data_IF_755250025671
#
_entry.id   IF_755250025671
#
_cell.length_a   1.000
_cell.length_b   1.000
_cell.length_c   1.000
_cell.angle_alpha   90.00
_cell.angle_beta   90.00
_cell.angle_gamma   90.00
#
_symmetry.space_group_name_H-M   'P 1'
#
loop_
_entity.id
_entity.type
_entity.pdbx_description
1 polymer ?
#
# COMPACT_ATOMS: atom_id res chain seq x y z
N UNK A 1 -0.88 8.90 15.99
CA UNK A 1 0.22 8.70 15.19
C UNK A 1 -0.02 6.97 14.86
N UNK A 2 0.28 6.29 14.18
CA UNK A 2 0.19 5.13 13.56
C UNK A 2 1.60 4.39 14.57
N UNK A 3 1.31 3.43 15.73
CA UNK A 3 2.63 2.60 15.76
C UNK A 3 2.60 1.72 15.37
N UNK A 4 3.91 1.70 14.47
CA UNK A 4 4.12 0.28 14.00
C UNK A 4 4.35 -1.06 14.65
N UNK A 5 4.24 -1.45 15.83
CA UNK A 5 4.29 -3.01 16.38
C UNK A 5 2.52 -2.89 16.53
N UNK A 6 1.73 -2.00 16.30
CA UNK A 6 0.24 -2.01 16.73
C UNK A 6 -0.10 -2.19 15.77
N UNK A 7 0.26 -0.96 14.50
CA UNK A 7 -0.36 -1.66 13.51
C UNK A 7 -0.35 -2.87 12.93
N UNK A 8 0.53 -3.49 12.45
CA UNK A 8 1.25 -4.59 11.91
C UNK A 8 0.52 -5.49 12.89
N UNK A 9 0.54 -5.73 14.49
CA UNK A 9 -0.27 -6.91 14.98
C UNK A 9 -1.53 -6.98 14.61
N UNK A 10 -2.47 -5.82 14.79
CA UNK A 10 -3.74 -5.78 14.36
C UNK A 10 -4.24 -6.34 13.48
N UNK A 11 -3.61 -5.91 11.94
CA UNK A 11 -3.79 -6.33 11.15
C UNK A 11 -3.31 -7.91 10.59
N UNK A 12 -2.15 -8.48 11.29
CA UNK A 12 -2.37 -9.76 11.44
C UNK A 12 -3.22 -10.34 12.27
N UNK A 13 -3.86 -9.57 13.34
CA UNK A 13 -5.12 -10.21 14.16
C UNK A 13 -6.26 -10.34 12.69
N UNK A 14 -6.28 -9.29 12.36
CA UNK A 14 -7.53 -9.21 12.03
C UNK A 14 -7.78 -9.52 10.11
N UNK A 15 -6.56 -9.54 9.81
CA UNK A 15 -6.60 -9.95 8.60
C UNK A 15 -5.62 -11.32 7.62
N UNK A 16 -4.57 -11.06 8.26
CA UNK A 16 -3.79 -12.17 7.76
C UNK A 16 -3.34 -13.68 8.49
N UNK A 17 -3.76 -13.47 9.90
CA UNK A 17 -3.44 -14.72 10.21
C UNK A 17 -4.84 -15.73 10.39
N UNK A 18 -6.22 -15.04 10.40
CA UNK A 18 -7.23 -15.53 10.13
C UNK A 18 -7.61 -16.54 8.71
N UNK A 19 -6.61 -15.49 7.39
CA UNK A 19 -6.65 -16.42 6.53
C UNK A 19 -5.47 -16.86 6.14
N UNK A 20 -4.60 -17.66 6.95
CA UNK A 20 -3.67 -18.22 7.20
C UNK A 20 -2.10 -17.92 5.79
N UNK A 21 -2.41 -16.21 6.29
CA UNK A 21 -1.35 -15.52 5.76
C UNK A 21 -0.29 -15.61 6.52
N UNK A 22 0.88 -16.15 6.65
CA UNK A 22 1.83 -15.98 8.17
C UNK A 22 2.56 -14.87 7.61
N UNK A 23 2.78 -13.77 8.33
CA UNK A 23 3.93 -12.55 8.76
C UNK A 23 5.24 -13.57 8.67
N UNK A 24 6.41 -13.41 7.98
CA UNK A 24 7.63 -13.46 8.09
C UNK A 24 8.06 -11.97 7.63
N UNK A 25 9.76 -12.38 8.17
CA UNK A 25 10.82 -11.39 8.20
C UNK A 25 10.55 -10.07 8.00
N UNK A 26 9.56 -9.61 8.97
CA UNK A 26 9.39 -8.44 9.37
C UNK A 26 10.46 -7.36 9.77
N UNK A 27 10.27 -6.55 8.65
CA UNK A 27 11.47 -5.36 9.15
C UNK A 27 11.20 -3.71 8.65
N UNK A 28 11.56 -2.98 9.75
CA UNK A 28 10.95 -1.28 9.43
C UNK A 28 11.54 -0.86 8.05
N UNK A 29 11.26 -0.27 7.84
CA UNK A 29 11.65 0.67 6.89
C UNK A 29 12.11 2.49 7.10
N UNK A 30 12.87 2.37 8.23
CA UNK A 30 13.03 3.66 8.70
C UNK A 30 12.86 5.21 8.27
N UNK A 31 13.43 5.22 7.05
CA UNK A 31 13.40 6.45 6.18
C UNK A 31 11.83 6.54 6.05
N UNK A 32 10.60 5.37 6.06
CA UNK A 32 9.55 5.81 5.51
C UNK A 32 8.79 5.59 6.84
N UNK A 33 9.31 5.67 8.03
CA UNK A 33 8.60 5.48 9.22
C UNK A 33 7.43 6.13 9.50
N UNK A 34 7.28 7.11 9.01
CA UNK A 34 6.08 7.98 9.25
C UNK A 34 5.23 7.66 8.34
N UNK A 35 5.04 6.65 7.46
CA UNK A 35 3.97 6.05 6.83
C UNK A 35 4.25 4.55 7.44
N UNK A 36 4.35 3.96 8.22
CA UNK A 36 4.69 2.62 8.91
C UNK A 36 5.44 1.69 8.21
N UNK A 37 6.35 2.42 7.78
CA UNK A 37 7.28 1.92 6.28
C UNK A 37 7.78 0.57 6.53
N UNK A 38 7.48 -0.77 5.89
CA UNK A 38 7.99 -1.71 5.96
C UNK A 38 8.00 -2.93 5.10
N UNK A 39 9.40 -4.01 5.20
CA UNK A 39 9.43 -5.06 4.14
C UNK A 39 8.69 -6.22 5.25
N UNK A 40 7.86 -7.34 4.54
CA UNK A 40 7.78 -8.61 5.77
C UNK A 40 7.41 -9.52 4.08
N UNK A 41 7.39 -10.79 4.63
CA UNK A 41 6.20 -11.65 3.16
C UNK A 41 5.13 -12.20 4.06
N UNK A 42 4.38 -12.55 3.37
CA UNK A 42 3.26 -12.72 3.49
C UNK A 42 3.10 -14.08 2.65
N UNK A 43 3.38 -15.14 3.67
CA UNK A 43 4.07 -16.91 2.94
C UNK A 43 5.42 -16.84 2.05
N UNK A 44 4.50 -16.93 0.48
CA UNK A 44 5.60 -16.51 -0.52
C UNK A 44 5.91 -15.66 -1.24
N UNK A 45 4.79 -13.91 -1.15
CA UNK A 45 5.00 -13.37 -1.29
C UNK A 45 6.19 -12.40 -0.89
N UNK A 46 6.59 -11.35 -1.35
CA UNK A 46 7.35 -10.27 -1.02
C UNK A 46 6.53 -8.72 -0.54
N UNK A 47 6.53 -8.31 0.76
CA UNK A 47 5.49 -7.39 0.39
C UNK A 47 6.53 -5.64 1.08
N UNK A 48 6.01 -4.94 0.33
CA UNK A 48 6.39 -3.65 1.10
C UNK A 48 4.93 -2.76 1.12
N UNK A 49 4.93 -2.16 2.64
CA UNK A 49 3.42 -2.24 3.44
C UNK A 49 3.99 -0.78 3.66
N UNK A 50 2.62 -0.09 3.53
CA UNK A 50 2.86 1.69 4.27
C UNK A 50 1.21 2.00 5.27
N UNK A 51 1.19 2.77 5.70
CA UNK A 51 -0.19 3.03 6.12
C UNK A 51 -0.24 4.63 5.46
N UNK A 52 -1.46 5.15 5.02
CA UNK A 52 -1.43 6.32 3.77
C UNK A 52 -2.12 7.08 4.97
N UNK A 53 -2.08 8.82 4.68
CA UNK A 53 -2.79 9.57 5.40
C UNK A 53 -3.51 10.80 5.15
N UNK A 54 -4.35 10.88 5.65
CA UNK A 54 -5.92 12.19 5.43
C UNK A 54 -4.65 13.23 5.25
N UNK A 55 -5.13 14.78 4.47
CA UNK A 55 -4.49 15.75 4.49
C UNK A 55 -5.88 16.46 4.44
N UNK A 56 -5.90 17.53 5.13
CA UNK A 56 -7.07 18.53 4.86
C UNK A 56 -7.48 18.96 4.01
N UNK A 57 -6.78 19.71 2.86
CA UNK A 57 -7.34 20.31 1.95
C UNK A 57 -7.77 19.16 0.56
N UNK A 58 -6.98 17.81 0.36
CA UNK A 58 -6.75 16.96 -0.85
C UNK A 58 -7.61 15.61 -0.27
N UNK A 59 -8.48 15.69 -1.11
CA UNK A 59 -9.27 14.38 -1.46
C UNK A 59 -8.26 13.11 -1.54
N UNK A 60 -8.73 11.98 -1.39
CA UNK A 60 -7.76 10.97 -0.89
C UNK A 60 -7.00 11.04 -0.08
N UNK A 61 -5.71 9.59 0.03
CA UNK A 61 -5.04 9.35 1.00
C UNK A 61 -3.90 9.48 0.23
N UNK A 62 -2.56 10.67 1.29
CA UNK A 62 -1.40 10.52 0.66
C UNK A 62 -0.13 9.58 1.05
N UNK A 63 0.33 9.33 0.24
CA UNK A 63 1.57 8.00 0.86
C UNK A 63 2.53 8.32 0.07
N UNK A 64 3.90 8.23 1.20
CA UNK A 64 5.11 8.52 0.56
C UNK A 64 6.05 7.16 0.38
N UNK A 65 6.77 6.66 -0.46
CA UNK A 65 7.26 5.34 -1.14
C UNK A 65 8.46 5.57 -1.42
N UNK A 66 9.75 6.18 -1.32
CA UNK A 66 10.75 6.52 -1.63
C UNK A 66 12.35 5.16 -1.33
N UNK A 67 13.46 5.50 -1.64
CA UNK A 67 14.75 4.92 -1.44
C UNK A 67 15.55 5.78 -1.69
N UNK A 68 17.14 5.74 -1.35
CA UNK A 68 18.26 6.54 -1.28
C UNK A 68 18.71 5.95 -2.59
N UNK A 69 19.39 6.27 -3.83
CA UNK A 69 20.18 5.80 -4.96
C UNK A 69 21.48 5.36 -3.57
N UNK A 70 22.52 5.62 -5.10
CA UNK A 70 23.61 5.14 -4.75
C UNK A 70 24.57 6.35 -3.82
N UNK A 71 24.57 7.77 -4.52
CA UNK A 71 24.84 9.06 -4.29
C UNK A 71 24.27 10.10 -3.35
N UNK A 72 23.17 8.65 -2.44
CA UNK A 72 22.03 9.27 -1.11
C UNK A 72 21.09 10.30 -1.60
N UNK A 73 20.53 10.64 -2.45
CA UNK A 73 19.27 10.90 -3.65
C UNK A 73 18.28 10.04 -3.44
N UNK A 74 17.10 10.73 -3.15
CA UNK A 74 15.59 10.24 -2.85
C UNK A 74 15.18 9.65 -4.25
N UNK A 75 14.97 8.42 -4.56
CA UNK A 75 13.94 7.96 -5.59
C UNK A 75 13.08 7.48 -5.33
N UNK A 76 12.54 7.10 -6.67
CA UNK A 76 11.27 6.10 -6.96
C UNK A 76 12.22 4.76 -6.53
N UNK A 77 11.39 3.62 -6.05
CA UNK A 77 11.80 2.21 -5.86
C UNK A 77 11.62 1.55 -7.55
N UNK A 78 13.47 0.93 -7.34
CA UNK A 78 13.08 0.44 -8.80
C UNK A 78 12.62 -0.80 -9.07
N UNK A 79 12.54 -1.36 -10.37
CA UNK A 79 11.10 -2.25 -10.60
C UNK A 79 12.00 -3.65 -9.91
N UNK A 80 13.21 -3.47 -10.65
CA UNK A 80 14.00 -5.17 -10.50
C UNK A 80 14.24 -5.27 -8.84
N UNK A 81 14.27 -4.29 -7.72
CA UNK A 81 14.24 -4.88 -6.18
C UNK A 81 12.63 -4.43 -5.72
N UNK A 82 11.90 -4.15 -6.72
CA UNK A 82 10.42 -3.60 -5.88
C UNK A 82 10.26 -5.07 -5.37
N UNK A 83 9.83 -5.91 -4.03
CA UNK A 83 8.68 -6.67 -3.88
C UNK A 83 7.29 -6.66 -4.55
N UNK A 84 7.18 -8.42 -4.96
CA UNK A 84 6.00 -8.50 -5.47
C UNK A 84 4.73 -7.80 -5.10
N UNK A 85 3.97 -7.11 -4.07
CA UNK A 85 3.62 -6.16 -3.48
C UNK A 85 3.87 -5.14 -3.13
N UNK A 86 3.39 -3.48 -3.67
CA UNK A 86 2.94 -2.69 -2.57
C UNK A 86 1.81 -2.97 -1.57
N UNK A 87 1.39 -2.61 -0.33
CA UNK A 87 0.42 -2.74 0.13
C UNK A 87 0.13 -1.50 0.97
N UNK A 88 -0.51 -0.78 0.74
CA UNK A 88 -1.38 0.17 1.28
C UNK A 88 -2.82 0.48 2.15
N UNK A 89 -2.74 0.31 3.57
CA UNK A 89 -3.45 0.76 4.64
C UNK A 89 -3.89 1.94 4.47
N UNK A 90 -5.68 2.16 4.67
CA UNK A 90 -6.27 3.42 4.42
C UNK A 90 -7.23 3.53 5.62
N UNK A 91 -6.92 4.10 6.40
CA UNK A 91 -7.67 4.04 7.84
C UNK A 91 -8.26 5.35 7.49
N UNK A 92 -9.79 5.78 8.26
CA UNK A 92 -10.51 7.17 8.13
C UNK A 92 -11.93 6.89 9.11
N UNK A 93 -11.49 7.15 10.35
CA UNK A 93 -12.55 7.33 11.33
C UNK A 93 -13.15 5.78 11.60
N UNK A 94 -13.98 5.08 10.88
CA UNK A 94 -14.83 3.65 11.23
C UNK A 94 -14.36 2.66 9.66
N UNK A 95 -13.46 3.51 8.86
CA UNK A 95 -12.92 3.15 7.75
C UNK A 95 -11.86 2.58 7.76
N UNK A 96 -11.48 0.94 7.35
CA UNK A 96 -10.01 0.50 6.95
C UNK A 96 -10.52 -0.50 5.67
N UNK A 97 -9.31 -0.14 5.29
CA UNK A 97 -8.96 -0.81 3.87
C UNK A 97 -7.64 -0.89 3.10
N UNK A 98 -7.35 -2.00 2.54
CA UNK A 98 -6.22 -1.74 1.78
C UNK A 98 -6.06 -1.97 0.42
N UNK A 99 -5.20 -1.38 -0.24
CA UNK A 99 -4.84 -1.38 -1.48
C UNK A 99 -3.73 -2.21 -1.54
N UNK A 100 -3.61 -3.48 -2.78
CA UNK A 100 -2.56 -4.64 -2.48
C UNK A 100 -2.40 -4.34 -3.96
N UNK A 101 -1.50 -3.93 -4.44
CA UNK A 101 -0.94 -4.10 -5.49
C UNK A 101 0.14 -4.51 -5.73
N UNK A 102 -0.07 -5.29 -6.99
CA UNK A 102 1.19 -6.54 -8.01
C UNK A 102 2.22 -5.09 -8.47
N UNK A 103 3.03 -5.41 -8.39
CA UNK A 103 4.46 -5.05 -9.07
C UNK A 103 4.84 -4.46 -10.39
N UNK A 104 3.64 -5.27 -11.35
CA UNK A 104 3.36 -5.36 -12.45
C UNK A 104 2.52 -4.01 -13.09
N UNK A 105 1.18 -3.61 -11.99
CA UNK A 105 0.30 -2.52 -12.33
C UNK A 105 1.24 -1.64 -11.78
N UNK A 106 2.02 -1.12 -11.00
CA UNK A 106 3.12 -0.27 -10.02
C UNK A 106 3.84 0.46 -11.39
N UNK A 107 4.50 -0.97 -12.37
CA UNK A 107 5.15 -0.27 -13.09
C UNK A 107 4.55 0.36 -14.42
N UNK A 108 3.46 -0.21 -15.00
CA UNK A 108 2.35 0.01 -15.87
C UNK A 108 1.90 1.63 -15.67
N UNK A 109 1.54 2.04 -14.09
CA UNK A 109 0.89 2.94 -13.76
C UNK A 109 2.16 4.16 -13.10
N UNK A 110 3.52 3.90 -13.89
CA UNK A 110 4.13 4.32 -13.93
C UNK A 110 5.46 4.85 -12.40
N UNK A 111 4.87 4.15 -11.60
CA UNK A 111 5.46 4.60 -9.97
C UNK A 111 6.36 3.56 -10.16
N UNK A 112 7.13 2.64 -10.19
CA UNK A 112 8.35 1.91 -10.16
C UNK A 112 9.01 2.68 -11.16
N UNK A 113 10.35 2.94 -10.89
CA UNK A 113 11.27 3.45 -11.82
C UNK A 113 12.06 1.69 -12.66
N UNK A 114 12.60 2.49 -13.97
CA UNK A 114 13.21 1.90 -14.57
C UNK A 114 14.29 2.49 -15.47
N UNK A 115 15.10 1.88 -16.32
CA UNK A 115 16.25 2.63 -17.36
C UNK A 115 15.62 3.55 -17.74
N UNK A 116 14.25 3.50 -18.04
CA UNK A 116 13.55 4.30 -19.31
C UNK A 116 12.35 5.16 -18.62
N UNK A 117 12.44 4.84 -17.29
CA UNK A 117 11.06 5.28 -16.46
C UNK A 117 11.40 5.89 -14.88
N UNK A 118 11.05 7.39 -14.61
CA UNK A 118 11.79 8.26 -13.57
C UNK A 118 11.20 7.44 -12.22
N UNK A 119 9.92 6.92 -12.41
CA UNK A 119 8.99 6.53 -11.49
C UNK A 119 8.46 7.55 -9.89
N UNK A 120 7.44 7.26 -9.64
CA UNK A 120 7.11 8.20 -8.23
C UNK A 120 7.86 7.83 -6.91
N UNK A 121 7.77 8.89 -6.27
CA UNK A 121 8.10 8.67 -4.94
C UNK A 121 7.01 8.72 -3.72
N UNK A 122 5.81 9.43 -4.15
CA UNK A 122 4.92 9.15 -3.37
C UNK A 122 3.52 9.52 -4.32
N UNK A 123 2.56 9.23 -4.20
CA UNK A 123 0.78 9.46 -4.33
C UNK A 123 -0.07 9.29 -3.72
N UNK A 124 -1.16 9.67 -4.32
CA UNK A 124 -2.49 9.74 -3.75
C UNK A 124 -3.23 8.43 -4.00
N UNK A 125 -3.76 7.73 -3.13
CA UNK A 125 -4.65 7.01 -3.31
C UNK A 125 -5.93 7.29 -2.62
N UNK A 126 -7.28 6.15 -3.71
CA UNK A 126 -8.46 6.95 -3.84
C UNK A 126 -9.60 5.32 -3.19
N UNK A 127 -9.33 5.37 -2.13
CA UNK A 127 -10.05 4.67 -1.15
C UNK A 127 -11.91 4.72 -1.92
N UNK A 128 -12.89 3.09 -1.91
CA UNK A 128 -13.82 3.45 -2.52
C UNK A 128 -14.46 4.24 -1.96
N UNK A 129 -14.43 4.82 -0.55
CA UNK A 129 -15.35 6.39 0.23
C UNK A 129 -15.08 7.56 -0.23
N UNK A 130 -13.53 7.66 -0.93
CA UNK A 130 -13.34 8.64 -1.41
C UNK A 130 -14.18 9.26 -2.45
N UNK A 131 -14.68 10.66 -2.74
CA UNK A 131 -15.14 10.52 -4.52
C UNK A 131 -14.26 12.30 -4.58
N UNK A 132 -13.59 11.79 -5.74
CA UNK A 132 -12.61 12.41 -6.41
C UNK A 132 -13.20 13.39 -7.48
N UNK A 133 -13.08 14.61 -7.47
CA UNK A 133 -13.72 15.65 -7.94
C UNK A 133 -12.58 15.83 -9.74
N UNK A 134 -11.43 15.48 -9.58
CA UNK A 134 -10.31 16.21 -11.02
C UNK A 134 -10.49 14.92 -12.21
N UNK A 135 -10.67 14.92 -13.25
CA UNK A 135 -10.41 14.30 -14.16
C UNK A 135 -8.94 12.63 -13.74
N UNK A 136 -7.68 13.64 -13.55
CA UNK A 136 -6.71 12.86 -12.96
C UNK A 136 -7.10 11.94 -11.70
N UNK A 137 -7.37 12.45 -10.97
CA UNK A 137 -7.85 11.44 -9.62
C UNK A 137 -9.14 10.86 -9.29
N UNK A 138 -9.62 10.90 -10.44
CA UNK A 138 -11.34 9.64 -11.16
C UNK A 138 -10.32 9.05 -11.90
N UNK A 139 -9.42 9.13 -12.68
CA UNK A 139 -8.90 8.03 -13.73
C UNK A 139 -8.08 7.35 -12.63
N UNK A 140 -7.23 7.78 -11.47
CA UNK A 140 -6.50 7.00 -10.41
C UNK A 140 -6.91 6.26 -9.97
N UNK A 141 -8.17 6.59 -8.91
CA UNK A 141 -9.48 5.82 -8.47
C UNK A 141 -9.73 4.62 -9.13
N UNK A 142 -10.44 4.61 -10.53
CA UNK A 142 -10.78 3.62 -11.15
C UNK A 142 -10.17 2.22 -11.53
N UNK A 143 -8.71 2.74 -12.04
CA UNK A 143 -7.87 1.21 -11.18
C UNK A 143 -7.29 0.82 -9.92
N UNK A 144 -7.10 2.07 -8.78
CA UNK A 144 -6.98 1.48 -7.95
C UNK A 144 -7.66 0.50 -7.55
N UNK A 145 -9.29 1.05 -7.42
CA UNK A 145 -10.18 0.33 -6.51
C UNK A 145 -10.41 -1.41 -7.45
N UNK A 146 -9.79 -1.75 -8.48
CA UNK A 146 -9.46 -2.87 -8.98
C UNK A 146 -8.80 -3.67 -7.81
N UNK A 147 -7.48 -3.19 -7.11
CA UNK A 147 -7.29 -3.80 -6.06
C UNK A 147 -7.25 -3.33 -4.62
N UNK A 148 -8.23 -2.64 -4.43
CA UNK A 148 -9.06 -2.42 -3.30
C UNK A 148 -10.16 -3.37 -2.65
N UNK A 149 -9.53 -3.98 -0.89
CA UNK A 149 -10.53 -4.12 -0.54
C UNK A 149 -11.00 -3.55 0.56
N UNK A 150 -12.70 -3.15 0.90
CA UNK A 150 -12.65 -2.71 2.30
C UNK A 150 -12.57 -3.91 3.26
N UNK A 151 -12.33 -3.78 4.35
CA UNK A 151 -11.96 -4.15 5.35
C UNK A 151 -12.67 -3.78 6.56
N UNK A 152 -13.39 -2.52 6.82
CA UNK A 152 -13.89 -1.56 7.91
C UNK A 152 -15.14 -2.56 8.30
N UNK A 153 -15.65 -3.87 7.62
CA UNK A 153 -16.52 -4.67 8.37
C UNK A 153 -15.66 -6.29 8.86
N UNK A 154 -15.29 -6.24 9.86
CA UNK A 154 -14.17 -7.34 10.18
C UNK A 154 -14.91 -8.75 10.09
N UNK A 155 -16.57 -8.68 10.18
CA UNK A 155 -17.21 -9.81 10.46
C UNK A 155 -17.93 -10.37 9.08
N UNK A 156 -17.43 -9.72 8.13
CA UNK A 156 -18.26 -9.80 6.41
C UNK A 156 -16.64 -9.33 5.75
N UNK A 157 -15.72 -9.92 5.63
CA UNK A 157 -14.69 -9.22 4.68
C UNK A 157 -15.00 -10.64 3.13
N UNK A 158 -14.59 -9.45 2.46
CA UNK A 158 -14.71 -10.15 1.31
C UNK A 158 -13.42 -10.84 0.68
N UNK A 159 -13.07 -11.96 1.52
CA UNK A 159 -12.41 -13.05 1.46
C UNK A 159 -11.58 -13.43 0.26
N UNK A 160 -12.87 -13.69 -0.59
CA UNK A 160 -12.30 -14.03 -1.86
C UNK A 160 -11.32 -13.51 -2.97
N UNK A 161 -12.02 -11.55 -2.82
CA UNK A 161 -11.35 -10.79 -3.25
C UNK A 161 -9.69 -10.54 -2.60
N UNK A 162 -9.80 -10.81 -1.33
CA UNK A 162 -8.44 -10.58 -0.29
C UNK A 162 -7.71 -11.06 -0.73
N UNK A 163 -7.75 -12.85 -0.99
CA UNK A 163 -6.75 -14.06 -1.32
C UNK A 163 -6.66 -13.91 -2.42
N UNK A 164 -7.68 -13.62 -3.37
CA UNK A 164 -6.99 -13.02 -4.95
C UNK A 164 -5.87 -12.09 -5.26
N UNK A 165 -6.04 -11.19 -4.14
CA UNK A 165 -4.72 -10.26 -4.40
C UNK A 165 -3.40 -10.54 -3.63
N UNK A 166 -3.63 -11.06 -2.99
CA UNK A 166 -2.20 -11.92 -1.98
C UNK A 166 -1.70 -13.08 -2.51
N UNK A 167 -2.57 -14.05 -3.39
CA UNK A 167 -1.68 -15.27 -3.74
C UNK A 167 -1.34 -15.17 -5.13
#
# INVERSE_FOLDING_TARGET
MYNFNDTIRNLNNLVYKPNNLMITNLKEEKQNAEYVGCLFHLNNKTIRFRVSKITPNKIGQFVSFWEKDDNMHNQAFSYDAAPDLLVITCIDDNQLGQFIFPKEILLKEKILKTQSQKGKMAMRVYPIWDTPVSNQAKKSQMWQLQYFVDISDHNNLPIDKLLHLYL
#
